data_IF_169295363271
#
_entry.id   IF_169295363271
#
_cell.length_a   1.000
_cell.length_b   1.000
_cell.length_c   1.000
_cell.angle_alpha   90.00
_cell.angle_beta   90.00
_cell.angle_gamma   90.00
#
_symmetry.space_group_name_H-M   'P 1'
#
loop_
_entity.id
_entity.type
_entity.pdbx_description
1 polymer ?
#
# COMPACT_ATOMS: atom_id res chain seq x y z
N UNK A 1 -1.88 -6.02 0.96
CA UNK A 1 -2.39 -5.82 3.00
C UNK A 1 -2.92 -4.82 3.48
N UNK A 2 -3.50 -5.88 4.33
CA UNK A 2 -4.61 -4.77 5.18
C UNK A 2 -3.80 -3.81 5.76
N UNK A 3 -3.78 -2.50 6.17
CA UNK A 3 -3.49 -1.73 7.23
C UNK A 3 -4.64 -1.03 8.17
N UNK A 4 -4.19 -1.29 9.25
CA UNK A 4 -5.06 -0.66 10.37
C UNK A 4 -3.91 0.20 11.63
N UNK A 5 -4.92 1.39 11.76
CA UNK A 5 -4.24 2.92 12.04
C UNK A 5 -5.36 2.91 13.50
N UNK A 6 -4.82 2.22 14.61
CA UNK A 6 -5.92 3.32 16.13
C UNK A 6 -4.98 4.07 16.75
N UNK A 7 -5.67 5.31 16.72
CA UNK A 7 -4.99 6.36 16.96
C UNK A 7 -6.41 7.23 17.18
N UNK A 8 -5.93 8.54 18.05
CA UNK A 8 -7.03 10.09 19.03
C UNK A 8 -6.35 10.91 19.07
N UNK A 9 -6.62 12.02 18.71
CA UNK A 9 -6.59 13.49 18.79
C UNK A 9 -5.85 13.41 20.91
N UNK A 10 -4.77 14.26 20.68
CA UNK A 10 -4.18 14.87 22.08
C UNK A 10 -4.35 15.77 21.88
N UNK A 11 -5.22 16.78 22.83
CA UNK A 11 -5.42 18.17 23.36
C UNK A 11 -5.58 18.91 21.82
N UNK A 12 -6.61 18.40 21.15
CA UNK A 12 -6.97 19.00 19.96
C UNK A 12 -8.00 20.61 20.12
N UNK A 13 -7.34 21.63 19.33
CA UNK A 13 -7.83 22.15 19.55
C UNK A 13 -9.03 22.71 18.39
N UNK A 14 -8.85 21.82 17.14
CA UNK A 14 -9.40 21.40 15.64
C UNK A 14 -9.70 19.98 15.73
N UNK A 15 -10.40 19.48 14.11
CA UNK A 15 -9.64 18.49 13.65
C UNK A 15 -8.38 18.22 13.66
N UNK A 16 -7.70 17.16 13.37
CA UNK A 16 -6.24 17.18 13.13
C UNK A 16 -6.24 15.74 12.11
N UNK A 17 -6.37 15.98 10.99
CA UNK A 17 -6.00 15.54 9.62
C UNK A 17 -4.73 14.19 9.78
N UNK A 18 -4.86 12.86 9.95
CA UNK A 18 -3.83 11.94 10.12
C UNK A 18 -3.52 11.35 8.40
N UNK A 19 -2.53 11.73 8.22
CA UNK A 19 -2.40 10.54 6.89
C UNK A 19 -1.57 9.24 7.13
N UNK A 20 -1.77 8.69 6.35
CA UNK A 20 -1.03 6.96 6.13
C UNK A 20 -0.60 7.34 5.01
N UNK A 21 0.96 7.53 5.19
CA UNK A 21 1.56 7.42 3.52
C UNK A 21 2.93 6.22 3.30
N UNK A 22 2.83 5.55 2.38
CA UNK A 22 4.10 5.04 2.02
C UNK A 22 5.65 6.02 1.47
N UNK A 23 6.88 5.47 1.80
CA UNK A 23 7.85 5.66 0.47
C UNK A 23 8.86 4.91 0.51
N UNK A 24 8.90 4.78 -0.26
CA UNK A 24 9.77 3.61 -1.07
C UNK A 24 11.05 4.12 -1.22
N UNK A 25 12.13 4.24 -0.87
CA UNK A 25 13.73 4.16 -0.43
C UNK A 25 14.16 4.93 -1.46
N UNK A 26 14.32 3.74 -2.71
CA UNK A 26 14.80 4.18 -4.12
C UNK A 26 13.92 5.09 -5.15
N UNK A 27 12.75 5.55 -4.80
CA UNK A 27 12.23 6.83 -5.70
C UNK A 27 12.02 8.04 -5.00
N UNK A 28 12.68 8.33 -3.28
CA UNK A 28 12.22 9.48 -2.64
C UNK A 28 10.76 9.80 -2.24
N UNK A 29 9.87 9.55 -2.99
CA UNK A 29 8.32 9.45 -3.49
C UNK A 29 7.61 9.25 -2.68
N UNK A 30 6.58 10.15 -1.59
CA UNK A 30 5.40 9.63 -0.72
C UNK A 30 4.61 9.79 -1.12
N UNK A 31 3.78 8.25 -1.14
CA UNK A 31 2.62 7.81 -1.98
C UNK A 31 1.22 8.28 -0.97
N UNK A 32 0.41 9.12 -0.78
CA UNK A 32 -1.04 9.13 0.75
C UNK A 32 -1.98 8.04 -0.05
N UNK A 33 -1.81 6.81 1.56
CA UNK A 33 -2.50 5.75 0.79
C UNK A 33 -3.99 5.92 1.66
N UNK A 34 -3.98 6.89 2.86
CA UNK A 34 -5.41 6.99 3.43
C UNK A 34 -5.19 8.56 4.40
N UNK A 35 -6.09 9.36 4.87
CA UNK A 35 -6.24 10.24 5.44
C UNK A 35 -7.58 10.32 6.10
N UNK A 36 -7.61 10.98 7.48
CA UNK A 36 -8.53 11.18 8.27
C UNK A 36 -8.43 11.83 9.12
N UNK A 37 -9.95 12.10 9.61
CA UNK A 37 -9.39 13.57 10.99
C UNK A 37 -10.25 12.43 12.43
N UNK A 38 -9.28 13.39 12.82
CA UNK A 38 -9.29 12.77 14.76
C UNK A 38 -9.70 14.51 15.05
N UNK A 39 -11.05 14.38 15.93
CA UNK A 39 -11.90 15.07 16.32
C UNK A 39 -11.84 14.85 18.04
N UNK A 40 -11.38 13.82 18.48
CA UNK A 40 -11.75 13.53 19.79
C UNK A 40 -10.69 12.98 20.15
N UNK A 41 -10.06 13.04 21.56
CA UNK A 41 -9.45 11.75 22.25
C UNK A 41 -9.99 10.59 22.16
N UNK A 42 -10.57 10.14 21.62
CA UNK A 42 -11.57 8.82 21.89
C UNK A 42 -10.62 8.05 20.43
N UNK A 43 -9.92 6.91 21.00
CA UNK A 43 -9.46 6.19 20.10
C UNK A 43 -10.54 5.39 18.53
N UNK A 44 -9.98 5.42 17.77
CA UNK A 44 -10.72 5.19 16.59
C UNK A 44 -9.82 4.44 15.63
N UNK A 45 -10.02 3.43 15.21
CA UNK A 45 -9.25 2.65 14.40
C UNK A 45 -9.89 3.06 12.68
N UNK A 46 -9.11 3.38 11.88
CA UNK A 46 -9.14 3.61 10.39
C UNK A 46 -8.68 2.44 9.75
N UNK A 47 -8.47 1.38 8.67
CA UNK A 47 -7.87 0.48 8.19
C UNK A 47 -8.16 0.89 6.52
N UNK A 48 -7.09 0.70 5.74
CA UNK A 48 -7.27 0.65 4.21
C UNK A 48 -6.56 -0.85 3.49
N UNK A 49 -6.83 -1.15 2.10
CA UNK A 49 -6.31 -2.18 1.86
C UNK A 49 -5.56 -1.29 0.63
N UNK A 50 -3.95 -1.66 0.80
CA UNK A 50 -3.29 -1.49 -0.27
C UNK A 50 -1.90 -2.53 -0.68
N UNK A 51 -1.69 -2.26 -1.69
CA UNK A 51 -0.05 -3.48 -2.37
C UNK A 51 0.50 -2.39 -1.58
N UNK A 52 1.72 -3.36 -0.84
CA UNK A 52 3.10 -3.27 -0.34
C UNK A 52 4.52 -4.20 -0.97
N UNK A 53 5.34 -3.23 -1.02
CA UNK A 53 6.59 -4.19 -1.82
C UNK A 53 6.91 -4.14 -0.76
N UNK A 54 8.21 -5.44 -1.06
CA UNK A 54 9.18 -5.33 0.69
C UNK A 54 9.87 -4.53 1.33
N UNK A 55 10.00 -3.15 0.03
CA UNK A 55 11.19 -2.21 0.86
C UNK A 55 10.21 -0.77 0.87
N UNK A 56 9.19 -0.97 1.04
CA UNK A 56 8.01 0.19 1.08
C UNK A 56 8.07 0.53 2.81
N UNK A 57 8.56 1.41 2.90
CA UNK A 57 7.86 2.34 4.68
C UNK A 57 6.46 2.66 5.06
N UNK A 58 6.31 2.12 5.90
CA UNK A 58 4.50 2.93 6.01
C UNK A 58 4.78 3.99 7.19
N UNK A 59 4.41 5.13 7.12
CA UNK A 59 4.42 5.96 8.42
C UNK A 59 3.52 6.72 8.32
N UNK A 60 2.70 7.19 9.63
CA UNK A 60 1.50 7.83 10.09
C UNK A 60 2.18 9.00 10.57
N UNK A 61 1.51 10.24 9.63
CA UNK A 61 2.28 11.64 10.23
C UNK A 61 0.69 12.95 10.37
N UNK A 62 1.01 13.31 10.54
CA UNK A 62 -0.01 14.89 11.28
C UNK A 62 0.40 16.09 10.17
N UNK A 63 0.00 15.96 9.15
CA UNK A 63 1.05 17.37 8.91
C UNK A 63 0.61 18.67 8.99
N UNK A 64 -0.44 18.71 9.61
CA UNK A 64 -1.15 19.82 9.90
C UNK A 64 -1.06 20.28 10.77
N UNK A 65 -0.08 19.41 12.19
CA UNK A 65 0.53 20.22 13.37
C UNK A 65 2.08 20.80 12.93
N UNK A 66 1.86 22.10 13.44
CA UNK A 66 3.15 23.46 13.29
C UNK A 66 4.03 22.35 14.06
N UNK A 67 5.43 22.33 13.45
CA UNK A 67 7.11 22.40 13.71
C UNK A 67 6.70 22.71 14.87
N UNK A 68 7.31 22.59 15.96
CA UNK A 68 7.51 22.87 17.36
C UNK A 68 8.07 24.12 16.91
N UNK A 69 7.91 25.25 17.66
CA UNK A 69 8.81 26.59 17.38
C UNK A 69 9.80 26.46 17.18
N UNK A 70 10.89 25.63 17.74
CA UNK A 70 12.29 25.58 17.23
C UNK A 70 12.93 24.75 15.78
N UNK A 71 11.57 24.62 14.98
CA UNK A 71 12.39 24.10 13.39
C UNK A 71 12.43 22.47 13.57
N UNK A 72 12.55 21.82 14.88
CA UNK A 72 13.13 20.67 15.03
C UNK A 72 11.82 19.42 15.26
N UNK A 73 11.85 18.58 14.47
CA UNK A 73 10.79 17.47 14.10
C UNK A 73 10.36 17.01 15.38
N UNK A 74 9.74 16.46 15.92
CA UNK A 74 8.77 16.08 16.97
C UNK A 74 10.05 15.14 17.66
N UNK A 75 10.62 13.56 16.47
CA UNK A 75 11.20 12.99 16.76
C UNK A 75 12.61 13.32 17.82
N UNK A 76 12.84 14.42 17.70
CA UNK A 76 14.35 15.11 18.77
C UNK A 76 13.64 15.65 19.94
N UNK A 77 12.75 15.82 20.44
CA UNK A 77 11.69 15.95 21.46
C UNK A 77 11.28 14.82 22.56
N UNK A 78 12.19 13.61 21.85
CA UNK A 78 12.19 12.73 22.85
C UNK A 78 12.61 12.25 24.40
N UNK A 79 13.53 13.22 24.56
CA UNK A 79 13.48 13.67 25.89
C UNK A 79 12.35 13.82 27.19
N UNK A 80 11.42 14.24 26.11
CA UNK A 80 10.45 14.44 27.66
C UNK A 80 9.36 13.29 27.46
N UNK A 81 8.95 12.43 28.47
CA UNK A 81 7.69 11.67 28.29
C UNK A 81 6.37 11.91 27.63
N UNK A 82 6.03 11.09 27.19
CA UNK A 82 4.68 11.46 26.16
C UNK A 82 3.57 12.04 27.30
N UNK A 83 3.85 11.36 28.29
CA UNK A 83 2.79 11.84 29.29
C UNK A 83 2.91 13.53 29.58
N UNK A 84 3.97 14.36 29.31
CA UNK A 84 4.26 15.70 29.33
C UNK A 84 3.82 16.82 28.85
N UNK A 85 3.83 15.74 28.03
CA UNK A 85 3.33 16.35 26.60
C UNK A 85 2.01 17.06 26.34
N UNK A 86 2.06 18.55 26.20
CA UNK A 86 1.01 19.52 26.32
C UNK A 86 0.21 20.36 25.06
N UNK A 87 0.99 19.96 24.07
CA UNK A 87 0.69 20.61 22.86
C UNK A 87 -0.47 19.60 22.37
N UNK A 88 -1.04 20.05 21.08
CA UNK A 88 -1.47 19.19 19.71
C UNK A 88 -1.07 18.49 19.52
N UNK A 89 -1.10 17.13 19.31
CA UNK A 89 -0.47 15.66 18.52
C UNK A 89 -1.27 14.68 18.50
N UNK A 90 -0.85 14.17 17.99
CA UNK A 90 -1.59 12.32 17.54
C UNK A 90 -1.45 11.15 18.19
N UNK A 91 -1.97 10.83 19.52
CA UNK A 91 -1.66 9.07 20.14
C UNK A 91 -2.13 7.98 19.08
N UNK A 92 -1.27 7.19 18.60
CA UNK A 92 -1.01 5.86 18.08
C UNK A 92 -0.56 4.94 19.09
N UNK A 93 -1.78 3.99 19.38
CA UNK A 93 -2.03 3.20 20.42
C UNK A 93 -1.72 1.98 19.70
N UNK A 94 -2.06 1.83 18.20
CA UNK A 94 -1.29 0.50 17.71
C UNK A 94 -1.48 0.78 15.61
N UNK A 95 -0.59 -0.07 15.65
CA UNK A 95 -0.59 -0.09 13.85
C UNK A 95 -0.77 -1.69 13.80
N UNK A 96 -1.31 -2.24 12.68
CA UNK A 96 -1.40 -3.48 12.22
C UNK A 96 -1.29 -3.65 10.86
N UNK A 97 -0.49 -4.42 10.40
CA UNK A 97 -0.50 -4.91 9.29
C UNK A 97 -0.50 -6.68 8.95
N UNK A 98 -1.50 -6.74 8.31
CA UNK A 98 -2.44 -7.41 8.08
C UNK A 98 -2.62 -7.78 6.39
N UNK A 99 -1.16 -9.45 6.17
CA UNK A 99 -1.60 -10.27 4.78
C UNK A 99 -0.10 -11.22 4.74
N UNK A 100 0.53 -11.53 3.88
CA UNK A 100 -0.61 -11.26 2.78
C UNK A 100 -2.18 -11.11 2.39
N UNK A 101 -3.01 -10.74 1.69
CA UNK A 101 -4.32 -10.93 1.96
C UNK A 101 -4.49 -12.10 0.89
N UNK A 102 -3.90 -12.17 0.05
CA UNK A 102 -3.87 -13.28 -1.21
C UNK A 102 -3.27 -14.45 -0.49
N UNK A 103 -3.71 -15.89 -0.72
CA UNK A 103 -3.24 -16.91 -0.57
C UNK A 103 -2.16 -17.21 -1.05
N UNK A 104 -2.65 -16.95 -2.76
CA UNK A 104 -1.45 -17.37 -3.62
C UNK A 104 -1.28 -15.90 -4.35
N UNK A 105 0.05 -16.44 -5.02
CA UNK A 105 0.46 -15.36 -5.51
C UNK A 105 1.28 -15.96 -7.58
N UNK A 106 0.91 -15.22 -8.60
CA UNK A 106 -0.25 -14.00 -8.66
C UNK A 106 -1.68 -13.92 -7.53
N UNK A 107 -2.06 -12.51 -7.65
CA UNK A 107 -3.60 -12.76 -7.39
C UNK A 107 -4.68 -13.17 -8.45
N UNK A 108 -5.56 -13.63 -7.92
CA UNK A 108 -6.13 -14.26 -8.98
C UNK A 108 -7.24 -13.34 -9.57
N UNK A 109 -7.25 -12.05 -9.73
CA UNK A 109 -7.12 -11.01 -10.46
C UNK A 109 -6.22 -11.10 -11.68
N UNK A 110 -5.11 -11.31 -11.28
CA UNK A 110 -3.68 -10.94 -12.47
C UNK A 110 -4.06 -12.33 -13.03
N UNK A 111 -3.55 -13.84 -12.53
CA UNK A 111 -4.07 -14.87 -13.17
C UNK A 111 -5.52 -14.65 -14.06
N UNK A 112 -6.19 -14.19 -14.32
CA UNK A 112 -7.05 -14.33 -14.66
C UNK A 112 -7.19 -13.19 -15.67
N UNK A 113 -5.76 -12.27 -16.25
CA UNK A 113 -5.69 -11.12 -17.02
C UNK A 113 -4.45 -12.62 -18.06
N UNK A 114 -3.62 -13.40 -17.62
CA UNK A 114 -3.30 -14.13 -18.60
C UNK A 114 -3.01 -15.70 -18.34
N UNK A 115 -4.30 -16.25 -18.87
CA UNK A 115 -4.73 -17.25 -19.23
C UNK A 115 -3.63 -18.29 -19.86
N UNK A 116 -3.00 -19.27 -19.75
CA UNK A 116 -2.37 -20.10 -19.86
C UNK A 116 -1.02 -20.04 -19.35
N UNK A 117 -0.36 -18.85 -18.55
CA UNK A 117 0.59 -18.59 -18.11
C UNK A 117 0.75 -19.41 -16.96
N UNK A 118 2.10 -19.80 -16.80
CA UNK A 118 2.14 -20.75 -15.35
C UNK A 118 3.80 -19.77 -14.92
N UNK A 119 2.71 -19.57 -13.33
CA UNK A 119 3.97 -19.07 -12.30
C UNK A 119 4.35 -19.91 -11.69
N UNK A 120 5.96 -19.89 -11.85
CA UNK A 120 7.10 -20.66 -10.96
C UNK A 120 7.48 -19.40 -9.77
N UNK A 121 7.78 -20.28 -8.84
CA UNK A 121 8.14 -19.58 -7.53
C UNK A 121 9.99 -20.32 -7.83
N UNK A 122 10.91 -19.34 -8.17
CA UNK A 122 12.17 -19.88 -8.04
C UNK A 122 12.37 -18.96 -7.07
N UNK A 123 13.43 -20.59 -6.05
CA UNK A 123 14.20 -19.55 -5.15
C UNK A 123 14.90 -18.03 -5.64
N UNK A 124 14.60 -17.26 -4.59
CA UNK A 124 15.15 -15.65 -4.72
C UNK A 124 16.71 -15.67 -5.24
N UNK A 125 16.53 -15.33 -6.37
CA UNK A 125 18.54 -14.79 -6.83
C UNK A 125 19.04 -14.16 -5.35
N UNK A 126 20.17 -14.15 -4.65
CA UNK A 126 20.59 -13.10 -3.83
C UNK A 126 20.29 -12.19 -4.26
N UNK A 127 19.79 -11.13 -4.76
CA UNK A 127 19.54 -9.73 -4.35
C UNK A 127 18.54 -9.54 -3.18
N UNK A 128 19.13 -9.52 -1.39
CA UNK A 128 18.19 -8.90 -0.55
C UNK A 128 17.11 -10.07 -0.42
N UNK A 129 16.49 -10.39 0.10
CA UNK A 129 15.40 -10.79 0.79
C UNK A 129 13.96 -11.73 -0.15
N UNK A 130 13.60 -10.47 -1.33
CA UNK A 130 13.13 -10.22 -2.52
C UNK A 130 12.60 -12.01 -3.48
N UNK A 131 11.62 -12.05 -2.79
CA UNK A 131 10.90 -13.21 -3.76
C UNK A 131 10.76 -13.08 -4.94
N UNK A 132 11.33 -13.18 -6.15
CA UNK A 132 11.27 -12.76 -7.76
C UNK A 132 10.21 -13.82 -8.34
N UNK A 133 9.30 -13.74 -8.68
CA UNK A 133 8.31 -14.62 -9.18
C UNK A 133 8.49 -14.30 -10.83
N UNK A 134 8.47 -15.16 -11.47
CA UNK A 134 8.88 -15.38 -12.96
C UNK A 134 7.44 -15.99 -13.40
N UNK A 135 7.18 -15.23 -14.25
CA UNK A 135 6.16 -16.05 -15.42
C UNK A 135 7.00 -17.18 -16.47
N UNK A 136 6.06 -18.07 -16.30
CA UNK A 136 6.61 -19.52 -17.20
C UNK A 136 6.26 -19.56 -18.71
N UNK A 137 6.49 -18.98 -19.62
CA UNK A 137 5.34 -19.14 -21.14
C UNK A 137 5.51 -20.24 -21.39
N UNK A 138 4.16 -20.76 -21.64
CA UNK A 138 4.16 -22.08 -22.11
C UNK A 138 5.20 -22.11 -23.58
N UNK A 139 4.92 -23.59 -24.33
CA UNK A 139 4.75 -23.79 -25.58
C UNK A 139 4.68 -23.35 -26.52
N UNK A 140 3.23 -22.14 -26.46
CA UNK A 140 2.78 -21.64 -27.72
C UNK A 140 2.50 -20.03 -27.23
N UNK A 141 3.39 -19.41 -26.65
CA UNK A 141 3.48 -17.75 -26.03
C UNK A 141 2.56 -17.08 -26.81
N UNK A 142 2.77 -17.23 -28.37
CA UNK A 142 1.57 -15.69 -29.10
C UNK A 142 0.19 -16.52 -28.95
N UNK A 143 -0.41 -17.62 -28.47
CA UNK A 143 -1.69 -18.26 -28.39
C UNK A 143 -2.00 -17.36 -26.60
N UNK A 144 -0.77 -17.36 -26.11
CA UNK A 144 -1.45 -17.00 -24.52
C UNK A 144 -1.47 -15.55 -24.69
N UNK A 145 -0.48 -14.96 -25.41
CA UNK A 145 -0.78 -13.17 -25.76
C UNK A 145 -1.95 -13.32 -26.56
N UNK A 146 -2.58 -13.69 -27.39
CA UNK A 146 -3.15 -13.49 -28.05
C UNK A 146 -4.90 -13.66 -26.93
N UNK A 147 -4.88 -14.55 -26.17
CA UNK A 147 -5.93 -14.86 -24.95
C UNK A 147 -6.06 -13.41 -24.09
N UNK A 148 -4.98 -13.26 -23.71
CA UNK A 148 -4.82 -11.98 -22.86
C UNK A 148 -5.00 -10.73 -23.19
N UNK A 149 -4.66 -10.53 -24.44
CA UNK A 149 -5.16 -9.35 -25.63
C UNK A 149 -6.76 -9.38 -25.57
N UNK A 150 -7.47 -10.72 -25.52
CA UNK A 150 -8.92 -10.69 -25.63
C UNK A 150 -9.46 -10.93 -24.51
N UNK A 151 -9.15 -10.86 -23.21
CA UNK A 151 -9.77 -10.67 -22.20
C UNK A 151 -9.77 -9.32 -21.23
N UNK A 152 -8.32 -8.83 -21.77
CA UNK A 152 -8.54 -7.08 -21.63
C UNK A 152 -9.08 -6.40 -22.51
N UNK A 153 -9.56 -6.65 -24.22
CA UNK A 153 -10.14 -5.71 -24.65
C UNK A 153 -11.76 -6.36 -24.41
N UNK A 154 -12.07 -7.45 -23.78
CA UNK A 154 -13.68 -7.97 -23.79
C UNK A 154 -13.96 -7.12 -22.79
N UNK A 155 -12.60 -7.32 -21.66
CA UNK A 155 -13.16 -5.85 -20.02
C UNK A 155 -13.49 -4.20 -20.90
N UNK A 156 -12.45 -3.93 -21.43
CA UNK A 156 -11.89 -2.69 -21.49
C UNK A 156 -13.32 -1.86 -22.18
N UNK A 157 -14.07 -3.00 -23.54
CA UNK A 157 -15.04 -2.65 -24.10
C UNK A 157 -16.13 -3.44 -23.23
N UNK A 158 -16.58 -3.73 -22.63
CA UNK A 158 -17.85 -4.08 -22.40
C UNK A 158 -18.26 -5.49 -23.29
N UNK A 159 -17.98 -6.14 -24.36
CA UNK A 159 -17.87 -6.95 -25.34
C UNK A 159 -17.28 -7.91 -25.93
N UNK A 160 -17.58 -9.01 -26.03
CA UNK A 160 -17.23 -9.46 -26.90
C UNK A 160 -16.11 -9.13 -28.05
N UNK A 161 -14.75 -9.28 -28.39
CA UNK A 161 -13.89 -9.04 -29.39
C UNK A 161 -13.78 -10.06 -30.20
N UNK A 162 -13.56 -9.92 -31.50
CA UNK A 162 -13.60 -10.66 -32.66
C UNK A 162 -11.78 -10.84 -32.84
N UNK A 163 -11.42 -12.15 -33.59
CA UNK A 163 -10.32 -12.31 -33.70
C UNK A 163 -9.20 -11.64 -34.69
N UNK A 164 -10.01 -11.00 -35.46
CA UNK A 164 -9.51 -9.62 -36.04
C UNK A 164 -9.31 -8.38 -35.74
N UNK A 165 -10.37 -8.24 -34.47
CA UNK A 165 -9.82 -7.02 -33.60
C UNK A 165 -8.47 -7.80 -32.41
N UNK A 166 -8.41 -8.29 -31.83
CA UNK A 166 -7.45 -8.84 -31.51
C UNK A 166 -6.17 -8.94 -31.84
N UNK A 167 -6.03 -9.31 -33.22
CA UNK A 167 -4.75 -9.14 -34.40
C UNK A 167 -4.39 -7.83 -35.06
N UNK A 168 -5.19 -7.18 -34.56
CA UNK A 168 -5.02 -5.32 -35.02
C UNK A 168 -3.88 -4.44 -34.22
#
# INVERSE_FOLDING_TARGET
>A
YRISVTAAAHNPRSSITVSLKRQNDQQGQSELFAAWDLVSEDYRTVSTTKYLRPDDYIYVSADELDPAPDGKIIYNRAAQPASQFKGEGVRIRKVVIQGPLEEEWPPRQTRSLFPGVRWEFRKPEQRGNVRVYHPVFSKAPIEHIRDSVRVLATRAFGREVSDTEVDA
#
